data_IF_587452289887
#
_entry.id   IF_587452289887
#
_cell.length_a   1.000
_cell.length_b   1.000
_cell.length_c   1.000
_cell.angle_alpha   90.00
_cell.angle_beta   90.00
_cell.angle_gamma   90.00
#
_symmetry.space_group_name_H-M   'P 1'
#
loop_
_entity.id
_entity.type
_entity.pdbx_description
1 polymer ?
#
# COMPACT_ATOMS: atom_id res chain seq x y z
N UNK A 1 -13.40 32.97 -14.44
CA UNK A 1 -12.99 31.63 -14.17
C UNK A 1 -13.72 31.62 -12.94
N UNK A 2 -14.50 30.73 -12.41
CA UNK A 2 -15.31 30.73 -11.05
C UNK A 2 -14.15 29.74 -10.53
N UNK A 3 -13.23 29.91 -9.53
CA UNK A 3 -13.10 28.60 -8.58
C UNK A 3 -14.14 27.46 -8.32
N UNK A 4 -13.57 26.44 -8.24
CA UNK A 4 -14.67 25.07 -8.19
C UNK A 4 -14.58 25.14 -6.35
N UNK A 5 -16.08 24.55 -6.24
CA UNK A 5 -16.51 24.69 -4.81
C UNK A 5 -15.79 23.36 -4.19
N UNK A 6 -15.03 22.76 -3.76
CA UNK A 6 -14.74 22.17 -3.66
C UNK A 6 -14.14 22.05 -1.79
N UNK A 7 -13.81 23.26 -1.52
CA UNK A 7 -13.10 22.74 0.00
C UNK A 7 -13.87 21.81 0.92
N UNK A 8 -14.79 21.48 0.76
CA UNK A 8 -15.55 20.45 2.06
C UNK A 8 -16.17 19.34 1.58
N UNK A 9 -15.31 18.90 0.03
CA UNK A 9 -14.82 17.51 -0.51
C UNK A 9 -14.05 16.64 0.45
N UNK A 10 -14.52 15.44 0.56
CA UNK A 10 -13.76 14.41 1.30
C UNK A 10 -12.15 14.08 0.91
N UNK A 11 -12.62 14.25 -0.52
CA UNK A 11 -10.93 14.00 -1.60
C UNK A 11 -9.96 15.49 -1.57
N UNK A 12 -10.74 15.79 -1.29
CA UNK A 12 -9.48 17.53 -1.34
C UNK A 12 -8.53 17.94 -0.57
N UNK A 13 -7.71 18.33 -0.07
CA UNK A 13 -6.48 18.39 0.88
C UNK A 13 -7.19 19.24 1.40
N UNK A 14 -8.08 19.68 1.92
CA UNK A 14 -7.86 21.23 2.77
C UNK A 14 -7.38 21.18 3.80
N UNK A 15 -7.45 20.31 4.58
CA UNK A 15 -6.31 20.57 5.68
C UNK A 15 -4.92 21.42 5.59
N UNK A 16 -4.16 20.95 4.38
CA UNK A 16 -3.21 21.43 3.58
C UNK A 16 -3.24 22.54 2.89
N UNK A 17 -4.18 22.69 2.61
CA UNK A 17 -4.18 24.08 1.31
C UNK A 17 -3.86 25.54 2.36
N UNK A 18 -2.72 26.46 1.76
CA UNK A 18 -2.00 27.06 2.52
C UNK A 18 -3.07 28.50 1.92
N UNK A 19 -3.38 28.60 0.89
CA UNK A 19 -3.79 29.79 -0.29
C UNK A 19 -5.05 29.70 -0.84
N UNK A 20 -5.49 30.69 -1.27
CA UNK A 20 -7.00 29.84 -2.18
C UNK A 20 -6.48 29.51 -3.69
N UNK A 21 -7.43 28.32 -3.71
CA UNK A 21 -6.97 27.69 -5.36
C UNK A 21 -7.24 28.72 -6.07
N UNK A 22 -6.47 28.96 -6.89
CA UNK A 22 -6.00 29.90 -8.03
C UNK A 22 -5.80 29.15 -9.57
N UNK A 23 -6.91 30.00 -10.32
CA UNK A 23 -6.66 29.28 -11.86
C UNK A 23 -5.03 28.92 -12.22
N UNK A 24 -4.74 28.06 -13.00
CA UNK A 24 -3.10 27.76 -13.30
C UNK A 24 -3.03 27.95 -14.82
N UNK A 25 -1.87 28.25 -15.05
CA UNK A 25 -1.41 28.53 -16.43
C UNK A 25 -0.91 26.76 -17.73
N UNK A 26 -0.97 26.56 -16.64
CA UNK A 26 -0.82 24.67 -17.07
C UNK A 26 -2.02 24.37 -18.08
N UNK A 27 -1.31 23.49 -18.92
CA UNK A 27 -2.38 23.15 -20.65
C UNK A 27 -3.51 22.24 -19.47
N UNK A 28 -4.56 22.34 -20.20
CA UNK A 28 -5.95 21.06 -19.40
C UNK A 28 -6.17 20.04 -20.23
N UNK A 29 -6.78 19.34 -20.27
CA UNK A 29 -7.40 18.09 -21.36
C UNK A 29 -8.84 18.97 -21.73
N UNK A 30 -9.17 19.04 -23.23
CA UNK A 30 -10.24 19.35 -23.27
C UNK A 30 -11.52 19.07 -22.32
N UNK A 31 -12.41 19.81 -22.77
CA UNK A 31 -13.55 19.76 -21.36
C UNK A 31 -12.99 20.05 -19.56
N UNK A 32 -11.46 20.24 -19.21
CA UNK A 32 -11.09 20.85 -17.70
C UNK A 32 -10.51 21.97 -18.05
N UNK A 33 -10.41 22.42 -16.82
CA UNK A 33 -9.55 23.72 -16.71
C UNK A 33 -8.35 23.22 -15.50
N UNK A 34 -7.16 23.51 -15.53
CA UNK A 34 -6.00 23.59 -14.51
C UNK A 34 -6.46 24.72 -13.30
N UNK A 35 -5.96 24.25 -12.21
CA UNK A 35 -6.13 24.80 -10.87
C UNK A 35 -4.77 24.76 -9.87
N UNK A 36 -4.15 25.70 -9.46
CA UNK A 36 -3.00 25.64 -8.41
C UNK A 36 -3.78 25.85 -7.37
N UNK A 37 -2.90 24.53 -6.28
CA UNK A 37 -3.05 24.15 -4.75
C UNK A 37 -1.88 24.09 -4.27
N UNK A 38 -1.69 25.37 -3.39
CA UNK A 38 -0.48 25.40 -2.65
C UNK A 38 -0.55 24.72 -1.47
N UNK A 39 0.00 24.05 -1.08
CA UNK A 39 0.32 22.73 0.18
C UNK A 39 1.77 23.73 1.05
N UNK A 40 1.81 23.24 1.79
CA UNK A 40 2.75 23.35 2.52
C UNK A 40 4.42 23.45 1.90
N UNK A 41 4.67 21.95 1.39
CA UNK A 41 5.44 21.26 0.85
C UNK A 41 5.79 21.64 -0.54
N UNK A 42 4.55 21.80 -1.55
CA UNK A 42 4.51 21.61 -2.08
C UNK A 42 3.09 22.42 -3.32
N UNK A 43 3.17 22.59 -4.67
CA UNK A 43 2.04 23.25 -5.38
C UNK A 43 1.34 21.77 -6.37
N UNK A 44 0.31 21.55 -5.99
CA UNK A 44 -0.51 20.41 -6.88
C UNK A 44 -1.33 21.41 -7.73
N UNK A 45 -1.38 20.70 -9.01
CA UNK A 45 -2.16 20.87 -10.26
C UNK A 45 -3.23 20.25 -10.06
N UNK A 46 -4.36 20.55 -10.11
CA UNK A 46 -5.94 20.08 -9.70
C UNK A 46 -6.22 20.25 -11.26
N UNK A 47 -7.05 19.19 -12.18
CA UNK A 47 -7.59 19.76 -13.31
C UNK A 47 -9.04 19.07 -12.87
N UNK A 48 -9.96 19.86 -13.16
CA UNK A 48 -11.66 20.02 -12.86
C UNK A 48 -12.39 20.02 -14.11
N UNK A 49 -13.26 19.70 -14.23
CA UNK A 49 -14.54 20.33 -15.26
C UNK A 49 -14.88 21.66 -15.14
N UNK A 50 -14.48 22.11 -16.46
CA UNK A 50 -15.32 23.44 -16.98
C UNK A 50 -16.57 24.09 -16.57
N UNK A 51 -17.22 22.77 -16.62
CA UNK A 51 -18.95 23.32 -16.38
C UNK A 51 -19.34 22.56 -14.81
N UNK A 52 -18.13 22.27 -14.03
CA UNK A 52 -18.59 21.35 -12.86
C UNK A 52 -18.99 19.82 -13.67
N UNK A 53 -19.47 18.48 -12.39
CA UNK A 53 -19.29 17.44 -12.87
C UNK A 53 -20.81 17.41 -13.61
N UNK A 54 -20.50 16.52 -15.31
CA UNK A 54 -21.67 16.71 -16.53
C UNK A 54 -22.69 15.99 -15.87
N UNK A 55 -23.82 16.05 -16.76
CA UNK A 55 -24.71 15.54 -17.42
C UNK A 55 -24.71 14.08 -17.92
N UNK A 56 -25.72 13.28 -18.29
CA UNK A 56 -25.63 12.24 -18.94
C UNK A 56 -25.44 12.60 -20.32
N UNK A 57 -25.95 13.67 -20.68
CA UNK A 57 -25.59 13.94 -21.83
C UNK A 57 -24.35 15.09 -22.45
N UNK A 58 -23.39 15.40 -21.49
CA UNK A 58 -22.62 15.92 -21.26
C UNK A 58 -21.23 14.98 -21.12
N UNK A 59 -21.60 14.01 -20.92
CA UNK A 59 -20.90 12.99 -20.02
C UNK A 59 -20.56 12.22 -21.97
N UNK A 60 -21.38 11.74 -22.47
CA UNK A 60 -21.37 10.94 -23.66
C UNK A 60 -20.36 11.98 -24.46
N UNK A 61 -20.05 13.71 -24.39
CA UNK A 61 -19.32 13.71 -25.60
C UNK A 61 -17.59 13.86 -25.07
N UNK A 62 -17.29 13.26 -23.69
CA UNK A 62 -16.43 12.79 -23.48
C UNK A 62 -15.59 11.74 -24.01
N UNK A 63 -16.34 11.02 -25.08
CA UNK A 63 -15.65 9.55 -25.81
C UNK A 63 -15.07 10.08 -26.97
N UNK A 64 -15.02 11.98 -27.01
CA UNK A 64 -14.03 12.32 -28.11
C UNK A 64 -12.96 12.79 -27.24
N UNK A 65 -12.48 12.90 -26.08
CA UNK A 65 -11.81 13.40 -25.60
C UNK A 65 -10.40 12.76 -26.01
N UNK A 66 -8.94 12.97 -25.89
CA UNK A 66 -7.86 12.59 -26.32
C UNK A 66 -7.30 12.05 -24.92
N UNK A 67 -6.59 10.62 -25.22
CA UNK A 67 -5.61 10.37 -24.08
C UNK A 67 -6.45 9.05 -23.23
N UNK A 68 -8.41 8.39 -24.27
CA UNK A 68 -8.80 8.20 -23.80
C UNK A 68 -8.36 6.43 -24.09
N UNK A 69 -8.30 5.06 -23.31
CA UNK A 69 -7.80 4.14 -23.18
C UNK A 69 -9.28 2.80 -22.74
N UNK A 70 -9.16 2.03 -22.80
CA UNK A 70 -9.95 0.74 -22.60
C UNK A 70 -11.67 1.06 -23.26
N UNK A 71 -11.96 0.47 -21.90
CA UNK A 71 -13.33 1.12 -23.00
C UNK A 71 -14.71 1.58 -22.23
N UNK A 72 -14.74 2.78 -23.36
CA UNK A 72 -15.76 3.80 -23.49
C UNK A 72 -17.51 3.85 -24.53
N UNK A 73 -17.52 2.10 -24.35
CA UNK A 73 -18.98 1.80 -24.71
C UNK A 73 -19.49 2.60 -23.69
N UNK A 74 -19.48 1.61 -22.64
CA UNK A 74 -20.48 2.80 -21.22
C UNK A 74 -20.58 3.81 -21.09
N UNK A 75 -19.82 4.37 -21.64
CA UNK A 75 -20.01 6.32 -21.41
C UNK A 75 -20.77 6.55 -22.80
N UNK A 76 -20.66 6.11 -23.94
CA UNK A 76 -21.67 6.08 -25.17
C UNK A 76 -22.83 5.58 -24.65
N UNK A 77 -22.98 4.54 -24.02
CA UNK A 77 -24.65 3.76 -23.83
C UNK A 77 -25.47 4.35 -22.35
N UNK A 78 -24.56 5.46 -21.41
CA UNK A 78 -25.37 5.80 -20.48
C UNK A 78 -26.52 6.54 -20.47
N UNK A 79 -27.86 6.08 -19.75
CA UNK A 79 -28.94 6.12 -19.58
C UNK A 79 -29.48 7.28 -18.24
N UNK A 80 -28.65 6.62 -17.12
CA UNK A 80 -28.46 7.65 -16.03
C UNK A 80 -26.51 7.66 -15.68
N UNK A 81 -26.93 8.69 -14.57
CA UNK A 81 -25.72 8.78 -13.96
C UNK A 81 -26.07 9.98 -12.82
N UNK A 82 -25.49 9.31 -11.62
CA UNK A 82 -25.74 9.65 -10.21
C UNK A 82 -24.39 9.94 -9.64
N UNK A 83 -23.88 11.39 -9.36
CA UNK A 83 -22.79 11.61 -8.48
C UNK A 83 -22.59 11.50 -6.91
N UNK A 84 -21.71 10.96 -6.80
CA UNK A 84 -21.29 11.23 -5.12
C UNK A 84 -19.88 11.59 -4.98
N UNK A 85 -19.57 12.16 -3.63
CA UNK A 85 -18.20 12.22 -3.14
C UNK A 85 -17.38 10.83 -3.18
N UNK A 86 -16.62 10.68 -3.75
CA UNK A 86 -15.56 9.42 -3.22
C UNK A 86 -13.98 9.34 -2.41
N UNK A 87 -13.24 8.83 -2.46
CA UNK A 87 -12.45 8.84 -1.31
C UNK A 87 -10.92 9.73 -2.43
N UNK A 88 -11.05 9.55 -3.45
CA UNK A 88 -9.48 9.98 -4.20
C UNK A 88 -10.36 11.23 -5.47
N UNK A 89 -11.69 11.51 -5.14
CA UNK A 89 -12.59 11.97 -6.15
C UNK A 89 -13.85 11.98 -6.61
N UNK A 90 -14.85 12.81 -7.15
CA UNK A 90 -16.48 12.54 -7.79
C UNK A 90 -16.27 11.29 -8.62
N UNK A 91 -17.41 10.54 -7.76
CA UNK A 91 -17.85 8.98 -8.18
C UNK A 91 -19.06 9.29 -8.94
N UNK A 92 -19.13 9.19 -10.34
CA UNK A 92 -20.44 8.56 -11.18
C UNK A 92 -20.67 7.45 -11.32
N UNK A 93 -22.19 7.22 -10.65
CA UNK A 93 -22.65 5.93 -11.00
C UNK A 93 -22.97 5.62 -12.21
N UNK A 94 -23.48 4.75 -13.54
CA UNK A 94 -23.77 5.00 -14.62
C UNK A 94 -24.34 3.21 -14.80
N UNK A 95 -25.47 3.85 -14.90
CA UNK A 95 -25.87 2.38 -15.77
C UNK A 95 -26.21 2.42 -17.42
N UNK A 96 -25.77 1.92 -17.49
CA UNK A 96 -25.48 1.34 -19.38
C UNK A 96 -26.21 0.66 -19.93
N UNK A 97 -27.20 -0.01 -19.65
CA UNK A 97 -28.57 -0.94 -20.03
C UNK A 97 -27.65 -2.42 -20.18
N UNK A 98 -27.76 -2.68 -21.26
CA UNK A 98 -27.39 -3.99 -21.49
C UNK A 98 -25.62 -3.94 -21.34
N UNK A 99 -24.65 -3.23 -21.54
CA UNK A 99 -23.45 -3.08 -20.82
C UNK A 99 -23.42 -2.85 -19.61
N UNK A 100 -24.11 -3.03 -18.22
CA UNK A 100 -24.19 -3.24 -17.18
C UNK A 100 -23.92 -2.02 -16.49
N UNK A 101 -23.57 -1.56 -15.12
CA UNK A 101 -23.59 -0.78 -14.00
C UNK A 101 -22.02 -0.66 -13.97
N UNK A 102 -21.99 0.79 -14.10
CA UNK A 102 -20.25 1.10 -13.99
C UNK A 102 -19.92 2.41 -13.11
N UNK A 103 -18.85 2.34 -12.35
CA UNK A 103 -18.19 3.44 -12.04
C UNK A 103 -17.71 4.06 -12.55
N UNK A 104 -17.72 5.22 -12.33
CA UNK A 104 -16.99 6.91 -13.03
C UNK A 104 -16.12 7.01 -11.88
N UNK A 105 -14.73 7.53 -11.82
CA UNK A 105 -14.31 7.85 -11.10
C UNK A 105 -13.41 9.36 -12.07
N UNK A 106 -13.83 10.53 -11.18
CA UNK A 106 -12.95 11.58 -11.64
C UNK A 106 -11.78 11.70 -10.65
N UNK A 107 -10.24 12.19 -11.28
CA UNK A 107 -9.34 12.21 -10.44
C UNK A 107 -9.01 14.09 -10.56
N UNK A 108 -8.94 14.25 -9.97
CA UNK A 108 -8.87 15.97 -9.90
C UNK A 108 -7.51 16.36 -9.76
N UNK A 109 -6.95 15.55 -8.88
CA UNK A 109 -5.49 15.07 -8.62
C UNK A 109 -4.77 13.51 -8.82
N UNK A 110 -3.64 13.82 -9.45
CA UNK A 110 -2.67 12.59 -9.45
C UNK A 110 -1.86 12.86 -9.87
N UNK A 111 -0.57 11.89 -9.72
CA UNK A 111 0.82 11.95 -9.60
C UNK A 111 1.88 11.50 -10.86
N UNK A 112 1.23 9.95 -11.25
CA UNK A 112 1.76 9.64 -12.23
C UNK A 112 0.83 8.31 -13.19
N UNK A 113 -0.18 8.55 -13.18
CA UNK A 113 -1.40 8.05 -13.77
C UNK A 113 -1.26 6.35 -13.56
N UNK A 114 -1.05 5.69 -11.80
CA UNK A 114 -1.16 4.26 -11.45
C UNK A 114 -2.20 3.38 -12.24
N UNK A 115 -3.01 3.85 -12.36
CA UNK A 115 -4.03 3.01 -12.54
C UNK A 115 -4.16 2.54 -13.94
N UNK A 116 -4.12 3.25 -15.11
CA UNK A 116 -3.53 3.38 -16.61
C UNK A 116 -2.34 2.17 -16.79
N UNK A 117 -1.33 2.91 -15.67
CA UNK A 117 -0.35 1.87 -15.69
C UNK A 117 -0.63 0.19 -14.88
N UNK A 118 -1.23 0.25 -14.39
CA UNK A 118 -1.59 -1.13 -13.98
C UNK A 118 -2.72 -2.35 -14.85
N UNK A 119 -3.45 -1.04 -15.63
CA UNK A 119 -4.66 -1.56 -16.42
C UNK A 119 -3.46 -2.03 -18.01
N UNK A 120 -2.69 -1.44 -18.31
CA UNK A 120 -1.82 -1.13 -19.49
C UNK A 120 -0.78 -2.49 -18.95
N UNK A 121 -0.74 -2.80 -17.69
CA UNK A 121 0.04 -4.20 -17.54
C UNK A 121 -0.59 -5.50 -17.65
N UNK A 122 -1.88 -5.46 -16.62
CA UNK A 122 -2.84 -6.67 -16.50
C UNK A 122 -4.01 -6.81 -17.61
N UNK A 123 -4.18 -5.78 -18.25
CA UNK A 123 -5.01 -5.94 -19.23
C UNK A 123 -6.31 -6.48 -18.85
N UNK A 124 -7.43 -6.91 -19.42
CA UNK A 124 -8.90 -7.23 -18.50
C UNK A 124 -8.91 -7.61 -17.33
N UNK A 125 -7.73 -7.43 -16.43
CA UNK A 125 -7.90 -8.05 -15.31
C UNK A 125 -9.09 -7.56 -14.40
N UNK A 126 -9.99 -7.94 -13.58
CA UNK A 126 -10.87 -7.55 -12.87
C UNK A 126 -10.40 -6.90 -11.26
N UNK A 127 -9.34 -6.69 -11.32
CA UNK A 127 -8.63 -5.43 -10.62
C UNK A 127 -8.58 -4.15 -10.50
N UNK A 128 -8.17 -4.05 -12.30
CA UNK A 128 -7.85 -2.86 -12.45
C UNK A 128 -9.08 -2.06 -13.30
N UNK A 129 -8.97 -0.70 -13.38
CA UNK A 129 -9.33 0.03 -14.10
C UNK A 129 -9.72 -0.70 -15.67
N UNK A 130 -10.69 -0.55 -15.92
CA UNK A 130 -11.33 -0.94 -17.44
C UNK A 130 -11.15 -0.27 -18.54
N UNK A 131 -10.82 1.23 -17.68
CA UNK A 131 -11.03 2.42 -19.19
C UNK A 131 -10.86 3.87 -18.39
N UNK A 132 -10.26 4.89 -18.80
CA UNK A 132 -9.82 6.01 -18.39
C UNK A 132 -9.23 7.19 -19.72
N UNK A 133 -8.79 8.36 -19.10
CA UNK A 133 -8.73 8.85 -20.02
C UNK A 133 -7.45 9.71 -19.19
N UNK A 134 -6.22 9.77 -19.94
CA UNK A 134 -4.80 10.03 -19.55
C UNK A 134 -4.55 12.05 -20.14
N UNK A 135 -3.89 12.44 -19.21
CA UNK A 135 -3.25 13.47 -19.83
C UNK A 135 -2.18 13.85 -19.07
N UNK A 136 -1.33 14.12 -19.97
CA UNK A 136 0.73 14.13 -19.36
C UNK A 136 1.34 13.16 -18.74
N UNK A 137 0.74 11.81 -19.00
CA UNK A 137 1.18 10.95 -17.84
C UNK A 137 0.26 10.79 -16.54
N UNK A 138 -0.88 11.76 -16.02
CA UNK A 138 -1.63 11.90 -15.11
C UNK A 138 -2.93 11.24 -15.70
N UNK A 139 -3.37 10.24 -14.69
CA UNK A 139 -5.00 10.07 -14.57
C UNK A 139 -5.96 11.10 -14.15
N UNK A 140 -6.76 11.23 -14.99
CA UNK A 140 -8.02 11.99 -14.98
C UNK A 140 -9.48 11.48 -15.27
N UNK A 141 -9.74 10.44 -15.48
CA UNK A 141 -11.11 9.98 -15.21
C UNK A 141 -10.52 7.93 -15.33
N UNK A 142 -11.10 7.52 -14.51
CA UNK A 142 -11.05 5.68 -14.21
C UNK A 142 -12.78 5.90 -14.49
N UNK A 143 -12.54 3.83 -15.27
CA UNK A 143 -13.72 3.30 -15.31
C UNK A 143 -13.87 2.25 -14.55
N UNK A 144 -14.48 1.86 -13.63
CA UNK A 144 -14.64 0.40 -13.34
C UNK A 144 -15.79 -0.35 -13.26
N UNK A 145 -15.66 -1.69 -13.24
CA UNK A 145 -17.23 -2.37 -13.32
C UNK A 145 -17.51 -1.78 -12.16
N UNK A 146 -19.02 -1.99 -11.51
CA UNK A 146 -19.48 -1.55 -10.07
C UNK A 146 -19.22 -2.59 -9.62
N UNK A 147 -18.86 -2.49 -7.90
CA UNK A 147 -18.49 -3.33 -7.03
C UNK A 147 -19.75 -2.90 -5.72
N UNK A 148 -20.03 -2.04 -5.86
CA UNK A 148 -20.60 -1.03 -4.81
C UNK A 148 -22.08 -2.04 -4.18
N UNK A 149 -22.61 -3.00 -4.75
CA UNK A 149 -23.63 -3.28 -4.06
C UNK A 149 -22.95 -4.27 -2.88
N UNK A 150 -21.98 -5.08 -3.49
CA UNK A 150 -21.29 -5.43 -2.34
C UNK A 150 -20.61 -5.29 -1.04
N UNK A 151 -20.55 -6.11 0.03
CA UNK A 151 -19.79 -5.32 1.45
C UNK A 151 -18.57 -5.30 1.46
N UNK A 152 -18.30 -4.23 2.43
CA UNK A 152 -16.53 -4.57 2.32
C UNK A 152 -16.69 -5.86 3.04
N UNK A 153 -14.81 -6.04 3.18
CA UNK A 153 -14.40 -6.78 3.71
C UNK A 153 -14.54 -6.22 5.24
N UNK A 154 -14.27 -4.79 5.50
CA UNK A 154 -13.97 -4.57 7.23
C UNK A 154 -15.09 -4.60 7.88
N UNK A 155 -16.46 -4.34 6.87
CA UNK A 155 -17.94 -4.42 7.65
C UNK A 155 -17.95 -5.59 7.73
N UNK A 156 -17.97 -6.87 7.29
CA UNK A 156 -18.14 -8.29 7.00
C UNK A 156 -17.50 -8.89 8.26
N UNK A 157 -15.85 -8.27 8.35
CA UNK A 157 -15.21 -8.33 9.54
C UNK A 157 -15.73 -8.30 10.56
N UNK A 158 -16.10 -6.68 10.45
CA UNK A 158 -16.69 -5.89 12.08
C UNK A 158 -18.39 -6.83 12.55
N UNK A 159 -18.88 -7.51 11.95
CA UNK A 159 -19.99 -7.72 12.17
C UNK A 159 -19.80 -9.88 12.74
N UNK A 160 -18.70 -10.06 11.97
CA UNK A 160 -18.62 -11.45 12.14
C UNK A 160 -17.65 -11.38 13.70
N UNK A 161 -17.14 -10.20 13.93
CA UNK A 161 -15.87 -10.57 15.38
C UNK A 161 -17.42 -9.62 16.27
N UNK A 162 -18.43 -9.23 15.82
CA UNK A 162 -19.29 -9.12 16.83
C UNK A 162 -20.34 -10.13 17.42
N UNK A 163 -20.59 -11.13 16.75
CA UNK A 163 -21.72 -11.99 16.28
C UNK A 163 -20.48 -13.25 16.93
N UNK A 164 -19.49 -13.14 17.53
CA UNK A 164 -18.08 -14.12 17.83
C UNK A 164 -18.13 -15.12 17.19
N UNK A 165 -17.98 -14.83 15.68
CA UNK A 165 -17.53 -16.09 14.50
C UNK A 165 -15.89 -15.91 14.09
N UNK A 166 -15.41 -16.32 15.35
CA UNK A 166 -13.99 -15.86 15.07
C UNK A 166 -13.50 -16.83 14.13
N UNK A 167 -13.46 -18.03 13.60
CA UNK A 167 -13.44 -18.77 12.51
C UNK A 167 -13.41 -18.39 11.49
N UNK A 168 -14.88 -17.84 11.07
CA UNK A 168 -15.25 -16.84 9.79
C UNK A 168 -14.49 -15.94 9.81
N UNK A 169 -14.21 -15.03 10.66
CA UNK A 169 -13.44 -13.47 10.55
C UNK A 169 -11.77 -13.97 10.29
N UNK A 170 -11.37 -15.24 10.81
CA UNK A 170 -9.97 -15.68 10.10
C UNK A 170 -9.64 -16.05 8.88
N UNK A 171 -10.73 -16.74 8.22
CA UNK A 171 -11.36 -17.52 7.25
C UNK A 171 -11.49 -16.21 6.13
N UNK A 172 -12.51 -15.10 6.40
CA UNK A 172 -12.25 -13.91 5.17
C UNK A 172 -10.71 -13.01 5.46
N UNK A 173 -10.08 -13.16 6.25
CA UNK A 173 -9.00 -12.15 6.50
C UNK A 173 -7.66 -12.77 5.86
N UNK A 174 -7.56 -14.43 5.44
CA UNK A 174 -6.83 -15.12 4.96
C UNK A 174 -6.92 -15.21 3.57
N UNK A 175 -8.33 -14.95 3.25
CA UNK A 175 -8.57 -15.06 1.90
C UNK A 175 -8.24 -12.84 1.22
N UNK A 176 -8.30 -12.38 2.08
CA UNK A 176 -7.94 -10.89 2.25
C UNK A 176 -6.40 -11.38 1.35
N UNK A 177 -5.71 -11.93 2.02
CA UNK A 177 -4.20 -12.08 2.08
C UNK A 177 -4.01 -12.98 1.12
N UNK A 178 -4.56 -14.14 0.18
CA UNK A 178 -4.80 -14.99 -0.15
C UNK A 178 -4.76 -13.83 -1.95
N UNK A 179 -5.70 -12.92 -2.26
CA UNK A 179 -5.79 -12.18 -3.44
C UNK A 179 -5.34 -10.89 -3.61
N UNK A 180 -4.28 -10.48 -2.34
CA UNK A 180 -3.12 -9.30 -2.28
C UNK A 180 -1.74 -10.62 -2.81
N UNK A 181 -2.02 -11.55 -2.47
CA UNK A 181 -0.82 -12.90 -3.10
C UNK A 181 -0.84 -12.67 -4.71
N UNK A 182 -2.66 -12.93 -4.81
CA UNK A 182 -2.13 -13.09 -6.41
C UNK A 182 -2.33 -11.91 -7.13
N UNK A 183 -2.67 -11.10 -6.73
CA UNK A 183 -1.92 -9.09 -7.28
C UNK A 183 -0.93 -9.48 -6.97
N UNK A 184 0.20 -9.73 -6.62
CA UNK A 184 1.26 -9.57 -6.58
C UNK A 184 1.94 -10.54 -7.57
N UNK A 185 1.22 -11.90 -7.45
CA UNK A 185 1.93 -12.95 -8.83
C UNK A 185 1.26 -12.56 -9.94
N UNK A 186 0.33 -11.40 -10.26
CA UNK A 186 -0.07 -11.26 -11.20
C UNK A 186 0.72 -9.77 -11.77
N UNK A 187 1.40 -9.17 -11.22
CA UNK A 187 1.89 -7.80 -11.53
C UNK A 187 3.96 -8.17 -11.46
N UNK A 188 4.19 -9.38 -10.96
CA UNK A 188 5.17 -9.74 -11.01
C UNK A 188 5.93 -9.33 -12.30
N UNK A 189 5.66 -9.57 -13.67
CA UNK A 189 6.44 -9.12 -15.17
C UNK A 189 6.88 -7.61 -14.83
N UNK A 190 6.17 -7.08 -13.87
CA UNK A 190 6.79 -5.49 -13.92
C UNK A 190 7.53 -5.52 -12.87
N UNK A 191 8.22 -6.66 -12.11
CA UNK A 191 8.95 -6.25 -10.92
C UNK A 191 10.29 -5.93 -11.43
N UNK A 192 10.93 -5.11 -10.86
CA UNK A 192 12.33 -4.45 -11.00
C UNK A 192 13.58 -5.30 -9.84
N UNK A 193 14.07 -5.95 -10.46
CA UNK A 193 15.39 -6.89 -9.97
C UNK A 193 16.55 -5.74 -9.47
N UNK A 194 16.31 -4.75 -9.81
CA UNK A 194 17.40 -4.00 -9.59
C UNK A 194 17.15 -3.47 -8.09
N UNK A 195 18.48 -3.00 -7.33
CA UNK A 195 18.38 -2.48 -5.87
C UNK A 195 17.52 -1.79 -5.70
N UNK A 196 16.73 -1.35 -5.11
CA UNK A 196 16.13 0.63 -5.04
C UNK A 196 15.88 0.90 -3.66
N UNK A 197 17.03 0.27 -2.78
CA UNK A 197 17.08 0.56 -1.19
C UNK A 197 17.44 2.44 -0.93
N UNK A 198 18.04 3.01 -2.11
CA UNK A 198 18.32 4.56 -1.99
C UNK A 198 16.96 5.01 -2.03
N UNK A 199 16.19 5.23 -3.42
CA UNK A 199 14.79 5.61 -3.70
C UNK A 199 13.68 5.46 -2.17
N UNK A 200 13.69 4.30 -1.90
CA UNK A 200 12.81 3.81 -0.41
C UNK A 200 13.34 4.42 1.20
N UNK A 201 14.75 4.51 0.79
CA UNK A 201 15.20 5.28 2.24
C UNK A 201 15.31 6.92 2.01
N UNK A 202 15.20 7.41 0.56
CA UNK A 202 14.98 8.61 0.57
C UNK A 202 13.50 8.99 0.73
N UNK A 203 12.44 8.51 0.15
CA UNK A 203 11.32 8.28 0.43
C UNK A 203 10.99 8.74 2.05
N UNK A 204 11.40 7.70 2.92
CA UNK A 204 11.24 7.51 4.21
C UNK A 204 11.99 8.67 4.57
N UNK A 205 12.74 9.53 4.41
CA UNK A 205 13.19 10.83 5.00
C UNK A 205 12.43 11.86 4.69
N UNK A 206 12.17 12.06 3.41
CA UNK A 206 11.17 12.71 2.79
C UNK A 206 9.58 13.13 3.63
N UNK A 207 9.12 11.81 4.56
CA UNK A 207 8.27 11.57 5.05
C UNK A 207 8.33 12.34 6.38
N UNK A 208 9.47 11.55 7.18
CA UNK A 208 9.65 12.21 8.30
C UNK A 208 10.07 13.65 8.45
N UNK A 209 10.57 14.32 7.23
CA UNK A 209 10.35 15.83 7.59
C UNK A 209 9.28 16.27 7.03
N UNK A 210 8.02 15.63 6.62
CA UNK A 210 7.09 16.10 6.27
C UNK A 210 5.87 15.95 7.68
N UNK A 211 6.30 14.94 8.39
CA UNK A 211 5.46 14.56 9.15
C UNK A 211 5.50 14.74 10.43
N UNK A 212 6.70 15.78 10.80
CA UNK A 212 7.82 15.79 11.39
C UNK A 212 8.15 14.54 13.03
N UNK A 213 8.10 13.74 12.39
CA UNK A 213 8.76 12.14 13.44
C UNK A 213 9.77 12.81 14.19
N UNK A 214 9.87 12.33 14.77
CA UNK A 214 11.05 11.88 15.97
C UNK A 214 11.68 11.09 15.59
N UNK A 215 11.31 10.32 15.18
CA UNK A 215 12.41 8.94 14.81
C UNK A 215 13.07 8.98 13.50
N UNK A 216 13.95 8.51 13.11
CA UNK A 216 14.26 8.20 11.46
C UNK A 216 15.05 6.46 11.71
N UNK A 217 14.64 6.10 10.86
CA UNK A 217 14.45 4.57 10.24
C UNK A 217 15.02 4.00 9.33
N UNK A 218 15.97 3.72 8.58
CA UNK A 218 17.05 3.18 7.40
C UNK A 218 16.95 2.17 7.57
N UNK A 219 16.86 1.13 6.22
CA UNK A 219 16.92 -0.15 6.27
C UNK A 219 17.54 -0.95 5.15
N UNK A 220 18.56 -1.79 5.35
CA UNK A 220 19.74 -2.39 4.00
C UNK A 220 18.88 -3.10 3.65
N UNK A 221 17.69 -2.82 2.78
CA UNK A 221 16.80 -3.95 1.98
C UNK A 221 17.66 -5.55 1.69
N UNK A 222 17.10 -6.76 1.24
CA UNK A 222 17.82 -7.56 0.53
C UNK A 222 17.79 -7.52 -0.73
N UNK A 223 18.69 -8.65 -0.88
CA UNK A 223 18.36 -8.68 -3.14
C UNK A 223 16.96 -9.44 -3.20
N UNK A 224 15.83 -10.12 -2.27
CA UNK A 224 15.15 -10.23 -2.80
C UNK A 224 13.78 -9.41 -2.17
N UNK A 225 14.34 -8.20 -2.10
CA UNK A 225 12.97 -7.33 -2.17
C UNK A 225 13.26 -6.54 -2.96
N UNK A 226 12.30 -6.93 -3.94
CA UNK A 226 11.78 -6.21 -5.42
C UNK A 226 10.70 -5.52 -5.63
N UNK A 227 11.04 -4.27 -5.91
CA UNK A 227 10.13 -3.78 -6.40
C UNK A 227 9.42 -3.91 -7.22
N UNK A 228 7.77 -3.78 -7.40
CA UNK A 228 6.85 -4.10 -8.54
C UNK A 228 5.81 -2.80 -8.48
N UNK A 229 5.14 -3.05 -9.60
CA UNK A 229 3.55 -2.28 -8.97
C UNK A 229 2.73 -2.37 -8.15
N UNK A 230 2.87 -1.42 -7.30
CA UNK A 230 1.84 -1.92 -6.14
C UNK A 230 0.20 -1.45 -6.00
N UNK A 231 -0.86 -2.08 -5.37
CA UNK A 231 -1.93 -1.65 -5.15
C UNK A 231 -1.98 0.37 -4.56
N UNK A 232 -0.79 0.56 -3.99
CA UNK A 232 -0.89 1.49 -3.23
C UNK A 232 -1.62 1.80 -2.33
N UNK A 233 -3.51 1.40 -2.43
CA UNK A 233 -4.15 1.67 -1.45
C UNK A 233 -5.20 0.26 -0.87
N UNK A 234 -3.80 -0.60 -0.34
CA UNK A 234 -4.50 -1.54 -0.02
C UNK A 234 -4.97 -1.79 1.48
N UNK A 235 -6.46 -1.71 1.29
CA UNK A 235 -7.08 -2.08 3.04
C UNK A 235 -8.27 -2.86 2.76
N UNK A 236 -8.67 -3.28 4.03
CA UNK A 236 -9.83 -4.21 3.94
C UNK A 236 -11.26 -3.74 3.72
N UNK A 237 -11.13 -1.89 3.47
CA UNK A 237 -12.12 -0.70 3.13
C UNK A 237 -12.00 -1.39 1.25
N UNK A 238 -11.47 -2.10 0.46
CA UNK A 238 -10.84 -1.77 -0.65
C UNK A 238 -10.83 -3.06 -1.15
N UNK A 239 -11.67 -4.50 -0.75
CA UNK A 239 -11.92 -5.73 -0.54
C UNK A 239 -13.48 -5.86 -0.38
N UNK A 240 -14.24 -6.40 -1.78
CA UNK A 240 -15.54 -6.72 -1.32
C UNK A 240 -15.90 -8.20 -1.19
N UNK A 241 -16.51 -8.76 -0.33
CA UNK A 241 -16.89 -10.13 -0.51
C UNK A 241 -18.23 -10.11 -1.44
N UNK A 242 -18.40 -11.13 -2.30
CA UNK A 242 -19.16 -11.69 -3.43
C UNK A 242 -19.94 -12.91 -2.13
N UNK A 243 -21.35 -12.36 -2.57
CA UNK A 243 -23.17 -13.63 -2.12
C UNK A 243 -22.32 -14.61 -2.84
N UNK A 244 -22.99 -15.79 -2.13
CA UNK A 244 -22.79 -16.92 -2.71
C UNK A 244 -24.30 -17.03 -3.59
N UNK A 245 -24.67 -17.83 -3.83
CA UNK A 245 -26.09 -18.51 -4.44
C UNK A 245 -27.00 -18.16 -3.94
N UNK A 246 -26.93 -18.09 -2.27
CA UNK A 246 -27.99 -17.98 -1.31
C UNK A 246 -28.29 -16.59 -0.84
N UNK A 247 -27.46 -15.69 -1.45
CA UNK A 247 -27.31 -14.69 -1.28
C UNK A 247 -26.74 -13.96 0.18
N UNK A 248 -26.04 -14.82 0.89
CA UNK A 248 -24.78 -15.13 1.57
C UNK A 248 -23.70 -14.28 1.69
N UNK A 249 -22.46 -13.53 2.44
CA UNK A 249 -21.17 -13.21 1.83
C UNK A 249 -20.40 -14.41 1.73
N UNK A 250 -19.63 -15.06 0.55
CA UNK A 250 -18.86 -16.19 0.83
C UNK A 250 -17.64 -15.62 0.67
N UNK A 251 -17.10 -15.85 2.01
CA UNK A 251 -15.96 -15.48 2.80
C UNK A 251 -14.38 -15.73 1.78
N UNK A 252 -14.62 -17.02 0.77
CA UNK A 252 -13.86 -17.12 -0.08
C UNK A 252 -13.89 -16.49 -1.78
N UNK A 253 -14.86 -15.47 -2.15
CA UNK A 253 -15.12 -15.10 -2.85
C UNK A 253 -14.59 -13.21 -2.53
N UNK A 254 -13.69 -12.95 -2.36
CA UNK A 254 -13.43 -11.63 -2.57
C UNK A 254 -12.77 -10.88 -3.31
N UNK A 255 -12.68 -9.75 -4.00
CA UNK A 255 -12.25 -9.14 -4.98
C UNK A 255 -11.78 -7.56 -4.66
N UNK A 256 -9.99 -7.16 -4.87
CA UNK A 256 -9.31 -6.39 -4.78
C UNK A 256 -10.23 -5.05 -5.51
N UNK A 257 -10.36 -3.79 -5.40
CA UNK A 257 -10.86 -2.41 -5.67
C UNK A 257 -9.81 -1.55 -6.07
N UNK A 258 -10.24 -0.55 -7.39
CA UNK A 258 -9.52 0.50 -7.27
C UNK A 258 -7.88 0.92 -6.89
N UNK A 259 -7.33 0.17 -7.58
CA UNK A 259 -5.83 0.70 -7.31
C UNK A 259 -5.38 1.44 -8.38
N UNK A 260 -5.98 2.96 -7.04
CA UNK A 260 -5.16 4.27 -7.77
C UNK A 260 -4.39 5.22 -7.02
N UNK A 261 -4.12 5.87 -7.32
CA UNK A 261 -3.56 6.96 -6.27
C UNK A 261 -4.34 8.01 -5.93
N UNK A 262 -4.58 8.96 -6.93
CA UNK A 262 -5.56 10.09 -7.00
C UNK A 262 -4.84 11.24 -5.57
N UNK A 263 -5.57 12.16 -4.73
CA UNK A 263 -4.99 12.67 -4.21
C UNK A 263 -4.10 12.46 -3.13
N UNK A 264 -3.70 11.03 -2.75
CA UNK A 264 -3.00 10.78 -1.72
C UNK A 264 -1.85 10.21 -2.77
N UNK A 265 -1.73 10.18 -3.96
CA UNK A 265 -0.30 9.93 -4.94
C UNK A 265 -0.23 11.16 -5.21
N UNK A 266 -0.72 12.75 -5.46
CA UNK A 266 -0.33 13.99 -5.72
C UNK A 266 -0.14 14.28 -4.35
N UNK A 267 -0.24 14.33 -3.41
CA UNK A 267 -0.03 14.96 -1.69
C UNK A 267 1.42 14.14 -1.91
N UNK A 268 1.77 12.71 -2.11
CA UNK A 268 2.95 12.09 -1.59
C UNK A 268 3.52 11.02 -2.65
N UNK A 269 4.10 11.65 -3.47
CA UNK A 269 4.27 10.67 -4.55
C UNK A 269 5.42 9.62 -4.30
N UNK A 270 5.05 8.97 -5.33
CA UNK A 270 5.16 7.23 -4.78
C UNK A 270 6.65 7.10 -6.45
N UNK A 271 7.80 6.86 -5.72
CA UNK A 271 8.48 6.29 -6.50
C UNK A 271 8.35 5.25 -7.64
N UNK A 272 8.68 4.78 -8.70
CA UNK A 272 8.04 4.27 -9.45
C UNK A 272 7.38 2.46 -9.11
N UNK A 273 8.56 2.22 -8.36
CA UNK A 273 8.16 0.76 -7.54
C UNK A 273 8.77 0.70 -6.07
N UNK A 274 7.68 0.17 -5.60
CA UNK A 274 7.66 -0.51 -4.40
C UNK A 274 7.64 -1.99 -3.96
N UNK A 275 8.52 -2.52 -2.97
CA UNK A 275 7.84 -4.14 -2.71
C UNK A 275 6.41 -4.09 -2.02
N UNK A 276 6.09 -5.32 -2.79
CA UNK A 276 4.66 -6.04 -2.21
C UNK A 276 4.57 -5.85 -0.75
N UNK A 277 5.94 -6.07 -0.10
CA UNK A 277 5.49 -5.78 1.29
C UNK A 277 5.30 -4.77 2.11
N UNK A 278 5.20 -3.84 0.98
CA UNK A 278 4.41 -2.14 1.66
C UNK A 278 2.63 -2.16 1.37
N UNK A 279 2.38 -3.00 0.82
CA UNK A 279 0.71 -3.30 0.65
C UNK A 279 0.43 -4.29 1.59
N UNK A 280 0.84 -5.38 1.75
CA UNK A 280 1.11 -5.93 3.27
C UNK A 280 1.09 -5.24 4.32
N UNK A 281 2.00 -4.48 4.36
CA UNK A 281 1.87 -3.21 5.68
C UNK A 281 1.07 -2.57 5.64
N UNK A 282 0.39 -1.89 4.47
CA UNK A 282 -0.97 -1.00 4.29
C UNK A 282 -2.29 -1.87 4.72
N UNK A 283 -2.13 -3.61 4.61
CA UNK A 283 -3.12 -4.34 5.46
C UNK A 283 -3.68 -4.65 6.92
N UNK A 284 -1.79 -4.61 7.37
CA UNK A 284 -1.95 -4.48 9.01
C UNK A 284 -2.19 -3.55 9.49
N UNK A 285 -2.01 -2.20 8.42
CA UNK A 285 -2.64 -1.52 9.64
C UNK A 285 -4.39 -1.02 9.16
N UNK A 286 -4.78 -1.03 7.96
CA UNK A 286 -6.15 -1.72 7.95
C UNK A 286 -6.81 -2.26 8.96
N UNK A 287 -6.06 -3.78 9.08
CA UNK A 287 -6.68 -4.12 10.76
C UNK A 287 -6.24 -3.55 12.28
N UNK A 288 -5.46 -3.02 12.50
CA UNK A 288 -5.15 -1.89 13.52
C UNK A 288 -6.49 -0.89 13.69
N UNK A 289 -6.26 -0.64 12.74
CA UNK A 289 -7.18 1.02 12.65
C UNK A 289 -8.80 0.29 12.92
N UNK A 290 -9.28 -0.96 12.71
CA UNK A 290 -10.34 -1.60 13.26
C UNK A 290 -10.65 -1.36 14.57
N UNK A 291 -11.90 -0.72 15.16
CA UNK A 291 -11.90 -0.66 16.56
C UNK A 291 -12.11 -2.36 16.97
N UNK A 292 -13.31 -2.27 16.59
CA UNK A 292 -13.70 -4.13 16.65
C UNK A 292 -12.81 -5.25 16.77
N UNK A 293 -11.59 -4.86 16.01
CA UNK A 293 -10.77 -6.21 15.46
C UNK A 293 -9.94 -5.66 17.33
N UNK A 294 -9.80 -4.42 17.39
CA UNK A 294 -9.23 -4.15 18.63
C UNK A 294 -9.72 -4.53 20.28
N UNK A 295 -10.95 -4.62 20.23
CA UNK A 295 -11.78 -5.18 21.13
C UNK A 295 -11.96 -6.53 21.40
N UNK A 296 -12.03 -7.07 20.31
CA UNK A 296 -11.71 -8.98 20.23
C UNK A 296 -10.34 -9.33 21.04
N UNK A 297 -9.10 -8.27 20.80
CA UNK A 297 -8.00 -8.68 21.19
C UNK A 297 -7.43 -9.99 20.11
N UNK A 298 -8.25 -9.58 18.47
CA UNK A 298 -8.09 -10.96 17.47
C UNK A 298 -6.38 -9.94 16.78
N UNK A 299 -6.39 -8.95 17.12
CA UNK A 299 -5.36 -7.86 15.86
C UNK A 299 -4.44 -8.81 15.36
N UNK A 300 -3.58 -9.36 16.82
CA UNK A 300 -1.74 -10.42 16.05
C UNK A 300 -2.21 -11.70 15.14
N UNK A 301 -3.58 -12.27 15.63
CA UNK A 301 -4.15 -13.63 14.84
C UNK A 301 -4.96 -13.33 13.40
N UNK A 302 -5.35 -12.12 13.54
CA UNK A 302 -5.61 -11.53 12.05
C UNK A 302 -4.33 -11.19 11.37
N UNK A 303 -3.75 -10.53 11.54
CA UNK A 303 -2.73 -10.33 10.81
C UNK A 303 -1.59 -11.38 10.65
N UNK A 304 -1.76 -12.52 11.28
CA UNK A 304 -1.22 -13.84 10.91
C UNK A 304 -1.81 -14.57 9.70
N UNK A 305 -3.35 -14.36 9.71
CA UNK A 305 -3.86 -14.81 8.51
C UNK A 305 -3.53 -14.19 7.09
N UNK A 306 -4.01 -12.92 7.42
CA UNK A 306 -3.72 -11.93 6.09
C UNK A 306 -2.16 -12.10 5.46
N UNK A 307 -1.05 -12.70 6.68
CA UNK A 307 0.29 -12.95 6.35
C UNK A 307 0.22 -14.28 5.33
N UNK A 308 -0.61 -14.91 6.17
CA UNK A 308 -0.18 -16.79 6.23
C UNK A 308 -1.32 -16.68 4.70
N UNK A 309 -2.15 -16.75 4.38
CA UNK A 309 -2.84 -15.77 3.31
C UNK A 309 -2.34 -15.51 1.74
N UNK A 310 -1.50 -14.37 2.29
CA UNK A 310 -0.98 -13.88 1.51
C UNK A 310 0.27 -14.66 0.81
N UNK A 311 1.23 -15.03 1.73
CA UNK A 311 2.52 -15.69 1.62
C UNK A 311 2.02 -17.40 0.88
N UNK A 312 0.63 -17.61 0.86
CA UNK A 312 0.07 -19.00 0.15
C UNK A 312 0.05 -18.45 -1.61
N UNK A 313 0.03 -17.43 -1.82
CA UNK A 313 -0.20 -17.10 -3.27
C UNK A 313 0.70 -15.73 -4.03
N UNK A 314 1.63 -14.93 -2.81
CA UNK A 314 2.62 -14.14 -3.37
C UNK A 314 3.75 -14.83 -4.00
N UNK A 315 4.13 -14.64 -5.42
CA UNK A 315 5.71 -15.02 -5.50
C UNK A 315 6.77 -15.33 -4.28
N UNK A 316 6.84 -16.79 -4.38
CA UNK A 316 8.00 -17.47 -3.63
C UNK A 316 9.65 -16.44 -3.26
N UNK A 317 9.90 -15.76 -4.08
CA UNK A 317 11.20 -14.92 -3.43
C UNK A 317 10.70 -13.97 -2.56
N UNK A 318 9.59 -13.24 -3.01
CA UNK A 318 8.80 -12.01 -2.00
C UNK A 318 8.28 -12.35 -0.71
N UNK A 319 8.44 -14.07 -0.36
CA UNK A 319 7.59 -14.74 1.15
C UNK A 319 9.01 -14.83 1.32
N UNK A 320 10.19 -15.14 1.25
CA UNK A 320 11.38 -15.79 1.11
C UNK A 320 12.02 -15.23 3.10
N UNK A 321 12.64 -16.08 3.41
CA UNK A 321 13.16 -15.72 4.61
C UNK A 321 14.17 -14.29 4.42
N UNK A 322 14.84 -14.02 3.42
CA UNK A 322 15.35 -13.13 3.14
C UNK A 322 14.64 -12.02 2.56
N UNK A 323 13.35 -12.02 1.80
CA UNK A 323 12.90 -10.75 2.28
C UNK A 323 12.22 -10.39 3.08
N UNK A 324 11.55 -11.37 3.94
CA UNK A 324 10.93 -10.91 5.34
C UNK A 324 11.55 -10.77 6.36
N UNK A 325 13.26 -10.37 6.00
CA UNK A 325 14.10 -10.46 7.25
C UNK A 325 13.96 -8.93 7.69
N UNK A 326 13.18 -8.33 8.87
CA UNK A 326 13.44 -7.47 9.66
C UNK A 326 14.29 -6.01 9.69
N UNK A 327 15.47 -7.16 9.93
CA UNK A 327 16.64 -6.28 10.01
C UNK A 327 17.30 -5.91 8.26
N UNK A 328 16.84 -6.64 7.47
CA UNK A 328 17.17 -6.20 5.79
C UNK A 328 16.03 -5.77 5.22
N UNK A 329 14.97 -5.24 6.13
CA UNK A 329 14.01 -3.91 5.50
C UNK A 329 12.42 -5.13 4.83
N UNK A 330 11.92 -6.24 5.70
CA UNK A 330 11.01 -6.54 5.75
C UNK A 330 10.12 -5.87 6.32
N UNK A 331 8.66 -6.58 6.48
CA UNK A 331 7.62 -5.63 6.91
C UNK A 331 7.43 -4.58 7.96
N UNK A 332 8.35 -4.40 8.85
CA UNK A 332 7.78 -2.99 9.71
C UNK A 332 8.78 -1.83 9.66
N UNK A 333 9.67 -1.88 8.18
CA UNK A 333 9.52 -0.67 7.56
C UNK A 333 8.82 -0.22 6.91
N UNK A 334 7.60 -0.98 6.35
CA UNK A 334 6.84 -0.71 5.19
C UNK A 334 5.71 -0.55 6.22
N UNK A 335 5.58 -1.12 7.11
CA UNK A 335 4.32 -0.37 8.52
C UNK A 335 4.68 1.11 8.42
N UNK A 336 6.08 1.26 9.29
CA UNK A 336 6.54 2.26 9.67
C UNK A 336 6.51 3.86 8.30
N UNK A 337 6.73 3.40 7.29
CA UNK A 337 6.37 4.23 6.05
C UNK A 337 4.55 4.32 6.14
N UNK A 338 3.87 3.26 6.16
CA UNK A 338 2.73 3.24 5.84
C UNK A 338 1.59 4.69 7.48
N UNK A 339 2.38 4.16 8.11
CA UNK A 339 2.22 5.16 9.61
C UNK A 339 2.75 6.63 9.22
N UNK A 340 3.50 6.64 8.59
CA UNK A 340 3.82 8.08 8.33
C UNK A 340 2.75 9.16 7.24
N UNK A 341 2.48 7.98 6.43
CA UNK A 341 1.78 8.36 5.32
C UNK A 341 0.09 8.49 6.11
N UNK A 342 -0.46 7.88 7.03
CA UNK A 342 -1.26 8.36 7.87
C UNK A 342 -1.55 9.60 8.96
N UNK A 343 -0.42 9.53 9.04
CA UNK A 343 -0.37 10.98 9.99
C UNK A 343 0.22 12.36 8.52
N UNK A 344 0.11 12.08 7.40
CA UNK A 344 0.52 13.22 6.58
C UNK A 344 -0.91 13.54 6.46
N UNK A 345 -1.54 12.19 6.06
CA UNK A 345 -2.71 12.60 5.13
C UNK A 345 -4.00 12.83 6.01
N UNK A 346 -3.97 12.60 7.71
CA UNK A 346 -5.01 13.22 8.70
C UNK A 346 -4.99 14.84 8.57
N UNK A 347 -3.30 15.06 8.59
CA UNK A 347 -3.42 16.83 8.54
C UNK A 347 -3.49 16.87 7.25
N UNK A 348 -3.66 16.57 6.05
CA UNK A 348 -3.46 17.17 4.92
C UNK A 348 -5.29 17.18 4.28
N UNK A 349 -6.13 16.17 4.59
CA UNK A 349 -7.15 16.24 5.43
C UNK A 349 -8.10 17.10 6.50
N UNK A 350 -7.60 17.23 7.27
CA UNK A 350 -7.81 18.24 8.36
C UNK A 350 -8.54 16.99 9.46
N UNK A 351 -8.58 15.59 9.23
CA UNK A 351 -8.91 14.56 10.26
C UNK A 351 -7.86 14.42 11.18
N UNK A 352 -8.44 13.96 12.34
CA UNK A 352 -7.67 13.62 13.63
C UNK A 352 -6.64 12.41 12.98
N UNK A 353 -5.29 12.49 13.90
CA UNK A 353 -4.50 11.09 13.72
C UNK A 353 -5.25 9.55 14.53
N UNK A 354 -5.15 9.22 13.92
CA UNK A 354 -5.96 7.92 14.27
C UNK A 354 -5.00 7.46 15.67
N UNK A 355 -5.64 7.16 16.69
CA UNK A 355 -4.83 6.90 18.15
C UNK A 355 -3.97 5.86 17.75
N UNK A 356 -4.09 4.68 16.95
CA UNK A 356 -2.64 3.20 16.67
C UNK A 356 -1.78 4.24 15.55
N UNK A 357 -2.26 4.67 14.85
CA UNK A 357 -1.05 5.48 14.21
C UNK A 357 0.08 6.33 15.20
N UNK A 358 -0.66 6.97 16.24
CA UNK A 358 0.22 7.93 16.93
C UNK A 358 1.09 6.80 17.81
N UNK A 359 0.56 5.36 18.32
CA UNK A 359 0.38 4.67 18.97
C UNK A 359 1.71 3.65 18.52
N UNK A 360 1.75 3.52 16.90
CA UNK A 360 3.16 2.64 16.60
C UNK A 360 4.17 3.71 16.07
N UNK A 361 3.81 5.23 15.99
CA UNK A 361 4.91 6.03 15.46
C UNK A 361 6.11 6.59 16.51
N UNK A 362 5.33 6.42 18.09
CA UNK A 362 6.06 6.30 19.26
C UNK A 362 6.48 5.35 19.54
N UNK A 363 6.11 4.26 19.42
CA UNK A 363 6.96 2.94 19.49
C UNK A 363 8.13 2.47 18.76
N UNK A 364 8.45 3.13 17.40
CA UNK A 364 9.02 2.81 16.85
C UNK A 364 10.62 2.95 17.20
N UNK A 365 10.89 3.88 18.41
CA UNK A 365 12.10 3.82 18.68
C UNK A 365 12.92 2.62 19.31
N UNK A 366 11.47 1.90 19.83
CA UNK A 366 11.36 0.31 21.00
C UNK A 366 11.99 -0.58 20.31
N UNK A 367 11.34 -0.38 18.89
CA UNK A 367 11.25 -1.60 17.64
C UNK A 367 12.67 -1.42 17.31
N UNK A 368 13.53 -0.17 17.23
CA UNK A 368 14.84 -0.05 16.56
C UNK A 368 16.05 -0.53 17.50
N UNK A 369 15.65 -0.01 18.92
CA UNK A 369 16.65 -0.34 19.78
C UNK A 369 16.43 -1.78 20.30
N UNK A 370 15.39 -2.59 20.35
CA UNK A 370 15.35 -3.99 20.09
C UNK A 370 16.54 -4.65 18.85
N UNK A 371 15.89 -4.10 17.87
CA UNK A 371 16.93 -4.50 16.73
C UNK A 371 18.45 -4.50 16.49
N UNK A 372 18.72 -3.22 17.42
CA UNK A 372 19.98 -2.55 17.39
C UNK A 372 20.76 -3.57 18.46
N UNK A 373 20.19 -4.28 19.50
CA UNK A 373 20.69 -5.12 20.40
C UNK A 373 20.70 -6.63 19.64
N UNK A 374 19.52 -6.88 18.66
CA UNK A 374 19.94 -7.92 18.32
C UNK A 374 21.54 -8.23 17.42
N UNK A 375 21.91 -6.90 17.08
CA UNK A 375 23.28 -7.14 15.98
C UNK A 375 24.43 -7.20 16.91
N UNK A 376 24.15 -7.19 18.16
CA UNK A 376 24.98 -7.87 19.21
C UNK A 376 25.42 -8.86 19.19
N UNK A 377 23.92 -9.30 18.97
CA UNK A 377 24.16 -11.38 18.96
C UNK A 377 24.89 -11.57 17.84
N UNK A 378 24.65 -11.35 16.66
CA UNK A 378 25.40 -11.74 15.36
C UNK A 378 26.49 -10.77 15.87
N UNK A 379 26.87 -10.08 16.05
CA UNK A 379 28.84 -9.94 16.27
C UNK A 379 28.87 -10.55 17.33
N UNK A 380 28.69 -11.13 18.16
CA UNK A 380 28.92 -12.24 18.92
C UNK A 380 29.27 -13.20 18.21
N UNK A 381 28.23 -13.80 17.49
CA UNK A 381 28.15 -14.90 16.67
C UNK A 381 29.66 -15.42 15.40
N UNK A 382 29.79 -13.44 14.91
CA UNK A 382 30.63 -13.14 13.97
C UNK A 382 32.28 -13.48 14.80
N UNK A 383 31.96 -13.23 16.01
CA UNK A 383 33.52 -13.25 16.49
C UNK A 383 33.87 -14.66 17.43
N UNK A 384 32.93 -15.38 17.47
CA UNK A 384 32.71 -17.29 17.82
C UNK A 384 33.25 -17.68 16.81
N UNK A 385 33.34 -17.24 14.87
CA UNK A 385 33.59 -17.96 14.28
C UNK A 385 34.97 -17.40 13.67
N UNK A 386 35.23 -16.39 13.60
CA UNK A 386 36.70 -15.57 13.64
C UNK A 386 37.75 -16.14 14.62
N UNK A 387 37.70 -16.59 15.79
CA UNK A 387 37.97 -17.36 16.79
C UNK A 387 38.50 -18.75 16.42
N UNK A 388 37.49 -19.84 16.10
CA UNK A 388 37.64 -20.93 15.64
C UNK A 388 38.41 -20.93 14.54
N UNK A 389 38.08 -19.84 13.47
CA UNK A 389 38.96 -19.33 12.08
C UNK A 389 40.56 -20.03 12.63
N UNK A 390 40.83 -18.58 13.25
CA UNK A 390 41.99 -18.50 14.24
C UNK A 390 42.28 -20.30 14.58
N UNK A 391 41.79 -20.70 15.13
CA UNK A 391 42.46 -21.88 15.99
C UNK A 391 42.84 -23.02 14.99
N UNK A 392 41.81 -23.12 13.77
CA UNK A 392 42.34 -23.83 12.83
C UNK A 392 43.54 -23.69 12.10
N UNK A 393 43.51 -22.20 12.37
CA UNK A 393 44.72 -21.82 11.12
C UNK A 393 45.63 -21.95 12.32
N UNK A 394 46.18 -21.43 13.31
CA UNK A 394 47.08 -21.71 13.87
C UNK A 394 47.53 -23.07 14.60
N UNK A 395 46.72 -24.14 14.52
CA UNK A 395 46.77 -25.58 14.50
C UNK A 395 47.34 -26.35 13.63
N UNK A 396 46.96 -25.43 12.62
CA UNK A 396 47.37 -26.11 10.62
C UNK A 396 48.78 -25.78 10.50
N UNK A 397 48.85 -24.39 10.59
CA UNK A 397 50.05 -24.08 10.50
C UNK A 397 51.03 -24.33 11.51
N UNK A 398 50.78 -24.81 12.87
CA UNK A 398 52.00 -25.14 13.79
C UNK A 398 52.30 -23.80 14.54
N UNK A 399 51.91 -22.87 14.52
CA UNK A 399 52.20 -21.54 15.55
C UNK A 399 51.66 -21.72 16.50
N UNK A 400 50.42 -22.83 17.14
CA UNK A 400 50.11 -23.20 18.54
C UNK A 400 50.14 -24.46 18.14
N UNK A 401 50.30 -25.67 19.51
CA UNK A 401 50.25 -26.46 19.54
C UNK A 401 48.37 -27.27 19.70
N UNK A 402 48.23 -28.20 19.41
CA UNK A 402 46.63 -28.56 19.20
C UNK A 402 45.89 -28.18 20.18
N UNK A 403 46.55 -28.65 21.43
CA UNK A 403 45.98 -28.65 22.90
C UNK A 403 45.59 -27.03 23.01
N UNK A 404 46.09 -26.47 22.48
CA UNK A 404 46.17 -24.79 22.88
C UNK A 404 45.10 -24.28 21.82
N UNK A 405 44.53 -25.07 20.59
CA UNK A 405 44.00 -24.55 18.97
C UNK A 405 42.60 -24.94 19.25
N UNK A 406 42.84 -26.41 20.27
CA UNK A 406 41.39 -26.93 20.22
C UNK A 406 40.19 -26.16 20.81
N UNK A 407 40.55 -25.27 21.92
CA UNK A 407 39.27 -24.45 22.66
C UNK A 407 38.68 -23.35 21.83
N UNK A 408 40.19 -22.95 21.04
CA UNK A 408 39.83 -21.68 19.98
C UNK A 408 38.20 -22.09 19.02
N UNK A 409 38.39 -23.55 18.47
CA UNK A 409 38.17 -24.04 17.60
C UNK A 409 36.54 -24.51 18.39
N UNK A 410 36.47 -24.46 19.63
CA UNK A 410 35.32 -25.17 20.62
C UNK A 410 34.06 -24.03 19.90
N UNK A 411 34.87 -22.69 20.11
CA UNK A 411 33.94 -21.05 19.63
C UNK A 411 32.82 -21.42 18.60
N UNK A 412 33.00 -22.24 17.82
CA UNK A 412 32.38 -22.24 16.89
C UNK A 412 30.47 -22.94 17.22
N UNK A 413 30.72 -23.80 18.59
CA UNK A 413 29.58 -24.48 18.99
C UNK A 413 28.26 -23.22 19.15
N UNK A 414 28.51 -21.67 19.91
CA UNK A 414 27.36 -21.26 20.10
C UNK A 414 26.90 -20.75 18.67
N UNK A 415 27.68 -20.65 17.74
CA UNK A 415 27.29 -20.38 16.13
C UNK A 415 26.22 -20.44 15.85
N UNK A 416 24.92 -21.39 15.63
CA UNK A 416 23.87 -21.79 15.05
C UNK A 416 23.16 -21.19 16.19
N UNK A 417 23.53 -21.27 17.49
CA UNK A 417 22.38 -20.74 18.58
C UNK A 417 22.07 -19.81 18.63
N UNK A 418 23.34 -18.55 18.07
CA UNK A 418 23.04 -17.10 18.51
C UNK A 418 22.89 -16.54 17.07
N UNK A 419 22.92 -17.14 15.37
CA UNK A 419 22.26 -17.14 14.65
C UNK A 419 21.00 -17.21 15.15
N UNK A 420 20.42 -18.36 15.13
CA UNK A 420 18.54 -18.40 15.57
C UNK A 420 17.97 -17.63 16.65
N UNK A 421 19.04 -16.73 17.72
CA UNK A 421 18.33 -16.13 18.28
C UNK A 421 18.53 -14.45 18.19
N UNK A 422 19.48 -14.21 16.77
CA UNK A 422 19.65 -13.21 16.15
C UNK A 422 18.00 -12.65 15.59
N UNK A 423 17.97 -14.19 14.91
CA UNK A 423 16.79 -14.20 13.59
C UNK A 423 15.19 -13.85 14.69
N UNK A 424 15.26 -14.68 16.22
CA UNK A 424 14.28 -14.78 16.79
C UNK A 424 13.73 -13.43 17.31
N UNK A 425 14.99 -12.60 17.49
CA UNK A 425 14.93 -11.25 18.29
C UNK A 425 14.44 -10.17 17.18
N UNK A 426 13.88 -10.55 16.36
CA UNK A 426 13.51 -9.37 14.79
C UNK A 426 11.75 -9.15 15.06
N UNK A 427 11.23 -8.85 14.72
CA UNK A 427 10.19 -8.67 15.05
C UNK A 427 9.90 -10.10 13.87
N UNK A 428 8.73 -10.06 14.30
CA UNK A 428 7.82 -11.43 12.97
C UNK A 428 7.77 -10.39 11.65
N UNK A 429 7.41 -11.43 11.08
CA UNK A 429 7.35 -10.65 9.52
C UNK A 429 5.18 -10.39 9.64
N UNK A 430 4.50 -10.69 10.52
CA UNK A 430 2.98 -10.41 11.03
C UNK A 430 2.86 -9.92 12.38
#
# INVERSE_FOLDING_TARGET
MSTPDVLDEQWFPSGAVTTSIKASDASAPVGFLAFDVTIPWDNLTMYWPTNGLPSVDELKSWIQMDGKWGDFESIGNAKSLEWTSGPIGPVGLIDSGKKGIWRLEVLPFDDDGHAFRLANHLGDNPYVAQGGVQFQGRDILLLWRDLSPWPRADEVLSNLLVSDQLGEARLLVESCGRILGDFHSSVLESANPIRYAKPWNDRLKNLEEKSSASTLWRAPHSKETIGCLTHRNFSLNNIVVLNDASGEPNLDEVHLLHPASGAYGALLPLNDRAPGLRDLASGYRSIEMNQQILESGMCLELRRCLFDGWRSTAPTDWSSSQALDSHKGGVPIWEYEQALEESIFSEAFGLSIHPRTSWFLNHVGRIQAGMFRARTVAAGALTCLIVAGLGLYTGLTGLMSWNDSIPLVLCAIPVPILRQLYRNLAPPPY
#
